data_IF_131945868270
#
_entry.id   IF_131945868270
#
_cell.length_a   1.000
_cell.length_b   1.000
_cell.length_c   1.000
_cell.angle_alpha   90.00
_cell.angle_beta   90.00
_cell.angle_gamma   90.00
#
_symmetry.space_group_name_H-M   'P 1'
#
loop_
_entity.id
_entity.type
_entity.pdbx_description
1 polymer ?
#
# COMPACT_ATOMS: atom_id res chain seq x y z
N UNK A 1 22.41 1.05 9.17
CA UNK A 1 21.81 2.12 9.33
C UNK A 1 21.15 2.93 7.65
N UNK A 2 21.83 2.99 6.70
CA UNK A 2 20.79 3.56 5.29
C UNK A 2 20.51 2.57 4.65
N UNK A 3 20.61 1.07 4.47
CA UNK A 3 19.93 0.38 4.43
C UNK A 3 18.02 -0.21 5.31
N UNK A 4 18.34 -0.17 6.70
CA UNK A 4 17.53 -0.17 7.52
C UNK A 4 16.18 0.73 7.35
N UNK A 5 16.61 2.13 7.10
CA UNK A 5 15.24 2.96 6.66
C UNK A 5 14.91 2.73 5.20
N UNK A 6 15.97 2.12 4.30
CA UNK A 6 15.36 1.75 2.66
C UNK A 6 14.31 1.09 2.85
N UNK A 7 14.58 -0.07 3.60
CA UNK A 7 13.62 -1.91 3.71
C UNK A 7 12.57 -1.46 4.77
N UNK A 8 12.70 -0.22 5.86
CA UNK A 8 11.70 0.32 6.55
C UNK A 8 10.62 0.73 5.72
N UNK A 9 10.91 2.09 4.90
CA UNK A 9 9.58 2.47 4.47
C UNK A 9 9.12 1.95 2.86
N UNK A 10 10.29 1.01 2.40
CA UNK A 10 9.21 0.12 1.22
C UNK A 10 8.22 -1.01 2.17
N UNK A 11 8.65 -1.49 3.08
CA UNK A 11 7.78 -2.15 3.78
C UNK A 11 6.50 -1.76 4.05
N UNK A 12 6.24 -0.46 4.77
CA UNK A 12 5.51 0.49 4.39
C UNK A 12 4.28 0.73 3.82
N UNK A 13 5.37 0.99 2.20
CA UNK A 13 4.86 1.52 1.14
C UNK A 13 3.69 0.38 0.87
N UNK A 14 4.63 -1.12 0.78
CA UNK A 14 3.84 -2.38 1.04
C UNK A 14 2.77 -2.12 1.33
N UNK A 15 2.22 -2.37 2.82
CA UNK A 15 1.74 -2.29 3.50
C UNK A 15 0.60 -1.50 3.08
N UNK A 16 0.90 -0.22 3.25
CA UNK A 16 -0.43 1.20 2.18
C UNK A 16 -0.80 0.08 1.29
N UNK A 17 0.00 0.20 0.01
CA UNK A 17 -0.88 -0.61 -1.54
C UNK A 17 -1.51 -1.82 -1.09
N UNK A 18 -1.22 -3.01 -0.12
CA UNK A 18 -2.10 -4.11 0.26
C UNK A 18 -3.38 -4.42 0.64
N UNK A 19 -3.67 -2.83 1.70
CA UNK A 19 -5.23 -2.09 2.42
C UNK A 19 -5.68 -1.39 1.18
N UNK A 20 -4.90 -0.30 0.32
CA UNK A 20 -5.81 0.11 -0.76
C UNK A 20 -6.20 -0.89 -1.81
N UNK A 21 -5.36 -2.04 -2.31
CA UNK A 21 -6.20 -2.85 -2.65
C UNK A 21 -7.46 -3.65 -2.39
N UNK A 22 -6.89 -4.44 -1.26
CA UNK A 22 -8.13 -5.02 -0.41
C UNK A 22 -9.26 -3.88 -0.38
N UNK A 23 -9.15 -2.51 0.18
CA UNK A 23 -10.16 -1.81 0.66
C UNK A 23 -11.06 -1.23 -1.08
N UNK A 24 -10.13 -1.34 -2.60
CA UNK A 24 -10.63 -1.00 -3.46
C UNK A 24 -11.17 -2.12 -3.95
N UNK A 25 -11.00 -3.24 -4.11
CA UNK A 25 -11.31 -4.88 -4.96
C UNK A 25 -11.99 -5.98 -4.14
N UNK A 26 -11.80 -6.13 -2.81
CA UNK A 26 -12.20 -7.03 -1.65
C UNK A 26 -13.43 -6.52 -1.43
N UNK A 27 -14.60 -6.15 -2.48
CA UNK A 27 -15.79 -5.42 -1.59
C UNK A 27 -16.85 -6.47 -0.93
N UNK A 28 -16.48 -8.07 -0.92
CA UNK A 28 -17.15 -8.77 -0.08
C UNK A 28 -16.85 -9.04 1.36
N UNK A 29 -15.56 -8.26 1.63
CA UNK A 29 -15.19 -8.64 2.83
C UNK A 29 -15.01 -6.93 3.35
N UNK A 30 -15.13 -5.96 2.60
CA UNK A 30 -14.99 -4.62 3.00
C UNK A 30 -15.97 -4.24 3.81
N UNK A 31 -17.30 -4.34 3.60
CA UNK A 31 -18.41 -3.89 4.51
C UNK A 31 -17.74 -4.33 6.33
N UNK A 32 -17.19 -5.48 6.56
CA UNK A 32 -17.09 -5.74 7.87
C UNK A 32 -15.55 -5.15 8.08
N UNK A 33 -14.44 -4.91 7.57
CA UNK A 33 -13.59 -4.61 7.77
C UNK A 33 -12.79 -3.50 7.41
N UNK A 34 -13.64 -2.61 6.43
CA UNK A 34 -13.38 -1.11 6.19
C UNK A 34 -12.48 0.08 7.13
N UNK A 35 -13.66 0.12 8.05
CA UNK A 35 -13.11 1.22 9.53
C UNK A 35 -11.65 0.67 9.83
N UNK A 36 -11.52 -0.94 9.94
CA UNK A 36 -9.89 -1.19 10.27
C UNK A 36 -8.89 -1.03 9.27
N UNK A 37 -9.40 -1.33 8.18
CA UNK A 37 -8.22 -1.26 7.08
C UNK A 37 -7.63 0.10 6.43
N UNK A 38 -8.79 1.33 6.86
CA UNK A 38 -8.83 2.51 6.36
C UNK A 38 -8.04 2.81 7.90
N UNK A 39 -7.81 2.65 8.83
CA UNK A 39 -7.37 3.06 10.08
C UNK A 39 -5.45 2.21 9.73
N UNK A 40 -5.59 1.05 9.87
CA UNK A 40 -4.48 0.75 9.33
C UNK A 40 -3.44 1.06 7.98
N UNK A 41 -4.33 1.54 7.05
CA UNK A 41 -3.36 2.29 5.82
C UNK A 41 -3.13 3.90 6.00
N UNK A 42 -4.20 4.28 7.13
CA UNK A 42 -3.95 6.15 7.52
C UNK A 42 -2.07 5.91 8.67
N UNK A 43 -2.44 4.37 9.66
CA UNK A 43 -1.48 5.08 10.40
C UNK A 43 0.24 4.29 9.72
N UNK A 44 -0.12 3.62 8.78
CA UNK A 44 1.17 3.09 7.67
C UNK A 44 1.72 4.28 7.08
N UNK A 45 0.60 4.94 6.60
CA UNK A 45 1.30 6.30 5.85
C UNK A 45 2.18 7.21 6.79
N UNK A 46 1.23 7.75 7.78
CA UNK A 46 1.77 8.43 8.90
C UNK A 46 3.10 7.89 9.39
N UNK A 47 3.59 6.34 9.46
CA UNK A 47 4.43 6.13 10.29
C UNK A 47 5.49 6.29 8.32
N UNK A 48 5.19 5.99 7.29
CA UNK A 48 5.99 6.22 6.22
C UNK A 48 6.57 7.78 6.09
N UNK A 49 5.62 8.72 6.80
CA UNK A 49 6.18 10.24 6.21
C UNK A 49 6.65 10.50 6.94
N UNK A 50 7.16 9.96 8.57
CA UNK A 50 8.08 10.36 9.45
C UNK A 50 9.51 10.25 9.23
N UNK A 51 9.93 8.97 8.29
CA UNK A 51 10.50 8.95 8.02
C UNK A 51 11.52 9.12 6.50
N UNK A 52 10.43 9.72 5.30
CA UNK A 52 10.50 10.37 4.53
C UNK A 52 11.19 11.15 4.28
N UNK A 53 12.82 11.11 3.27
CA UNK A 53 13.07 11.78 2.61
C UNK A 53 13.44 12.04 1.53
N UNK A 54 13.83 12.84 0.65
CA UNK A 54 13.95 12.92 -0.63
C UNK A 54 14.80 11.78 -1.14
N UNK A 55 15.44 11.64 -0.84
CA UNK A 55 16.71 9.94 -1.56
C UNK A 55 15.63 8.93 -0.93
N UNK A 56 14.73 8.72 0.33
CA UNK A 56 13.70 7.80 0.49
C UNK A 56 13.18 7.50 -0.25
N UNK A 57 12.71 8.77 -0.81
CA UNK A 57 11.23 8.80 -2.04
C UNK A 57 11.80 8.47 -3.59
N UNK A 58 12.64 9.01 -3.85
CA UNK A 58 13.74 8.47 -5.19
C UNK A 58 13.76 7.23 -5.19
N UNK A 59 14.00 6.50 -3.85
CA UNK A 59 14.26 4.69 -3.50
C UNK A 59 12.91 3.77 -3.77
N UNK A 60 11.95 4.70 -3.33
CA UNK A 60 10.29 4.25 -3.56
C UNK A 60 10.07 4.43 -4.41
N UNK A 61 10.21 5.66 -5.46
CA UNK A 61 10.09 5.64 -6.98
C UNK A 61 10.73 4.32 -7.87
N UNK A 62 12.00 4.04 -7.70
CA UNK A 62 12.69 2.93 -8.26
C UNK A 62 12.58 1.48 -8.04
N UNK A 63 12.06 1.89 -6.53
CA UNK A 63 11.64 -0.17 -6.41
C UNK A 63 10.05 -0.48 -6.18
N UNK A 64 9.32 0.74 -6.60
CA UNK A 64 7.85 0.99 -6.79
C UNK A 64 7.30 -0.46 -7.50
N UNK A 65 7.37 -0.92 -8.35
CA UNK A 65 6.95 -1.58 -9.07
C UNK A 65 7.41 -3.21 -8.28
N UNK A 66 8.63 -3.46 -7.94
CA UNK A 66 9.04 -4.74 -6.80
C UNK A 66 8.30 -4.59 -5.92
N UNK A 67 7.68 -3.17 -4.92
CA UNK A 67 6.86 -3.49 -3.87
C UNK A 67 5.43 -3.71 -4.04
N UNK A 68 4.92 -3.31 -5.36
CA UNK A 68 3.77 -3.55 -5.66
C UNK A 68 3.98 -5.03 -5.90
N UNK A 69 4.54 -5.81 -6.94
CA UNK A 69 4.51 -7.28 -7.06
C UNK A 69 4.83 -8.10 -6.17
N UNK A 70 5.33 -7.38 -4.63
CA UNK A 70 5.12 -8.13 -3.22
C UNK A 70 3.86 -8.04 -3.02
N UNK A 71 3.15 -6.43 -2.69
CA UNK A 71 1.88 -6.29 -2.15
C UNK A 71 0.70 -7.33 -2.68
N UNK A 72 0.62 -7.47 -4.21
CA UNK A 72 -0.69 -8.12 -5.67
C UNK A 72 -0.35 -9.84 -4.70
N UNK A 73 1.14 -10.25 -4.51
CA UNK A 73 1.02 -11.87 -4.38
C UNK A 73 0.56 -11.57 -2.70
N UNK A 74 0.61 -10.90 -1.84
CA UNK A 74 0.16 -10.99 -0.96
C UNK A 74 -1.60 -11.11 -0.80
N UNK A 75 -1.65 -10.11 -0.88
CA UNK A 75 -3.67 -9.87 -1.25
C UNK A 75 -4.03 -10.74 -2.15
N UNK A 76 -3.72 -11.51 -3.47
CA UNK A 76 -4.11 -12.96 -3.93
C UNK A 76 -3.78 -13.60 -3.06
N UNK A 77 -3.01 -14.05 -2.49
CA UNK A 77 -3.14 -15.58 -1.40
C UNK A 77 -4.19 -14.94 -0.55
N UNK A 78 -4.37 -14.16 -0.01
CA UNK A 78 -5.29 -13.53 1.12
C UNK A 78 -6.63 -13.45 0.66
N UNK A 79 -6.97 -13.32 -0.34
CA UNK A 79 -8.16 -13.63 -0.94
C UNK A 79 -8.58 -14.73 -1.69
N UNK A 80 -7.57 -16.00 -1.24
CA UNK A 80 -7.92 -17.19 -2.28
C UNK A 80 -8.13 -17.09 -4.01
N UNK A 81 -7.36 -15.90 -4.27
CA UNK A 81 -7.25 -15.38 -5.72
C UNK A 81 -8.80 -15.78 -6.00
N UNK A 82 -9.83 -14.95 -5.19
CA UNK A 82 -11.38 -14.90 -5.34
C UNK A 82 -11.59 -13.57 -6.15
N UNK A 83 -10.72 -12.78 -6.16
CA UNK A 83 -10.71 -11.26 -6.19
C UNK A 83 -9.85 -11.40 -7.41
N UNK A 84 -10.29 -10.65 -8.41
CA UNK A 84 -9.64 -9.56 -9.59
C UNK A 84 -8.68 -8.56 -9.34
N UNK A 85 -7.70 -8.60 -9.18
CA UNK A 85 -6.50 -7.23 -9.09
C UNK A 85 -5.95 -6.89 -10.23
N UNK A 86 -5.68 -5.92 -10.34
CA UNK A 86 -4.59 -5.01 -11.30
C UNK A 86 -3.20 -5.78 -11.84
N UNK A 87 -2.82 -6.10 -13.00
CA UNK A 87 -1.47 -6.31 -13.14
C UNK A 87 -0.36 -5.13 -12.58
N UNK A 88 -0.93 -3.69 -12.97
CA UNK A 88 -0.38 -2.71 -12.86
C UNK A 88 -0.94 -1.78 -11.35
N UNK A 89 -0.08 -1.03 -10.81
CA UNK A 89 -0.43 -0.90 -9.35
C UNK A 89 -1.62 0.66 -9.97
N UNK A 90 -2.65 0.92 -9.58
CA UNK A 90 -3.27 1.84 -10.06
C UNK A 90 -3.93 3.01 -9.55
N UNK A 91 -2.62 2.92 -8.38
CA UNK A 91 -2.37 4.67 -7.39
C UNK A 91 -0.68 4.98 -7.98
N UNK A 92 -0.93 6.41 -7.87
CA UNK A 92 0.41 7.03 -8.23
C UNK A 92 1.35 6.80 -6.35
N UNK A 93 2.41 7.00 -6.60
CA UNK A 93 3.60 7.53 -5.46
C UNK A 93 2.43 8.25 -4.58
N UNK A 94 2.40 9.63 -5.25
CA UNK A 94 1.98 10.92 -4.53
C UNK A 94 0.33 10.65 -3.69
N UNK A 95 -0.46 9.85 -4.39
CA UNK A 95 -1.69 9.10 -3.81
C UNK A 95 -1.52 7.96 -2.36
N UNK A 96 -0.07 7.40 -3.01
CA UNK A 96 -0.35 6.41 -1.37
C UNK A 96 0.68 7.11 -0.18
N UNK A 97 1.30 8.28 -0.70
CA UNK A 97 2.15 9.34 0.26
C UNK A 97 0.96 10.50 1.11
N UNK A 98 0.05 10.28 0.68
CA UNK A 98 -0.97 11.46 1.08
C UNK A 98 -1.79 10.87 2.27
N UNK A 99 -1.66 11.40 3.49
CA UNK A 99 -2.29 10.91 4.94
C UNK A 99 -3.69 10.93 4.54
N UNK A 100 -4.57 11.94 3.98
CA UNK A 100 -5.85 12.29 3.68
C UNK A 100 -6.20 11.61 2.31
N UNK A 101 -5.17 10.63 2.12
CA UNK A 101 -6.13 9.56 0.84
C UNK A 101 -6.43 8.55 1.04
N UNK A 102 -7.59 8.12 -0.13
CA UNK A 102 -8.06 6.78 0.58
C UNK A 102 -8.32 6.59 -0.80
N UNK A 103 -8.19 4.80 -1.54
CA UNK A 103 -8.62 4.32 -2.90
C UNK A 103 -9.94 4.78 -3.04
N UNK A 104 -10.65 4.59 -4.43
CA UNK A 104 -12.08 4.91 -4.49
C UNK A 104 -12.47 3.47 -4.23
N UNK A 105 -13.92 3.31 -3.55
CA UNK A 105 -14.73 2.31 -3.51
C UNK A 105 -14.92 1.92 -4.98
N UNK A 106 -14.53 0.93 -5.34
CA UNK A 106 -15.25 -0.05 -6.24
C UNK A 106 -16.85 -0.85 -6.04
#
# INVERSE_FOLDING_TARGET
MGNEKKFRVASFLQQIIRHALLLQFWTREREYNQSHWESELVNFQDQLNTYLTASLRKYLEQEFDNIYQKAIRYVRKKTKNQVTFPNTCPYSLEELLDPNWLPPYE
#
